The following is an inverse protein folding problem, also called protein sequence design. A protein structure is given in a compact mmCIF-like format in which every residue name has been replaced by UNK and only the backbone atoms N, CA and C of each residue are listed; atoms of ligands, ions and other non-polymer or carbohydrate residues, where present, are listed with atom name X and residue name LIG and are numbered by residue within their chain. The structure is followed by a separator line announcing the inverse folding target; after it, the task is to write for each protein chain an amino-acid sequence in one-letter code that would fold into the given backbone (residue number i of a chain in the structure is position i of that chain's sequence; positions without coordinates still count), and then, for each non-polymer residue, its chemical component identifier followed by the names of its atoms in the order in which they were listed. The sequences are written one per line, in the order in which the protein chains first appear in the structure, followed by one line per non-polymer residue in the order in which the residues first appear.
data_IF_620707625017
#
_entry.id   IF_620707625017
#
_cell.length_a   1.000
_cell.length_b   1.000
_cell.length_c   1.000
_cell.angle_alpha   90.00
_cell.angle_beta   90.00
_cell.angle_gamma   90.00
#
_symmetry.space_group_name_H-M   'P 1'
#
loop_
_entity.id
_entity.type
_entity.pdbx_description
1 polymer ?
#
# COMPACT_ATOMS: atom_id res chain seq x y z
N UNK A 1 -3.26 17.26 8.63
CA UNK A 1 -2.89 15.66 8.79
C UNK A 1 -3.08 14.35 9.16
N UNK A 2 -3.13 14.64 11.11
CA UNK A 2 -3.36 13.74 11.26
C UNK A 2 -4.99 13.06 10.77
N UNK A 3 -6.18 13.86 11.08
CA UNK A 3 -7.43 12.93 10.15
C UNK A 3 -7.63 12.28 9.17
N UNK A 4 -6.42 12.97 7.92
CA UNK A 4 -6.35 11.98 6.53
C UNK A 4 -6.09 10.87 6.77
N UNK A 5 -5.30 10.43 7.85
CA UNK A 5 -4.16 8.90 8.34
C UNK A 5 -5.13 7.97 8.80
N UNK A 6 -6.18 8.66 10.16
CA UNK A 6 -7.20 7.81 10.81
C UNK A 6 -8.28 7.48 9.33
N UNK A 7 -8.19 8.01 9.03
CA UNK A 7 -9.80 8.03 8.06
C UNK A 7 -9.13 7.09 6.91
N UNK A 8 -8.27 6.76 6.30
CA UNK A 8 -7.32 5.71 4.90
C UNK A 8 -7.14 4.57 5.81
N UNK A 9 -6.74 4.56 7.31
CA UNK A 9 -6.70 3.37 8.44
C UNK A 9 -7.86 2.58 8.35
N UNK A 10 -9.12 3.78 8.82
CA UNK A 10 -10.51 2.94 9.08
C UNK A 10 -11.26 2.58 7.95
N UNK A 11 -11.29 3.64 6.85
CA UNK A 11 -11.68 2.92 6.10
C UNK A 11 -11.10 1.68 5.10
N UNK A 12 -9.77 1.99 5.23
CA UNK A 12 -8.67 0.77 4.49
C UNK A 12 -9.69 -0.63 4.97
N UNK A 13 -9.60 -0.61 6.13
CA UNK A 13 -10.09 -2.00 7.02
C UNK A 13 -11.66 -2.05 6.83
N UNK A 14 -12.33 -1.07 6.15
CA UNK A 14 -14.11 -1.48 5.68
C UNK A 14 -14.11 -1.59 4.32
N UNK A 15 -13.46 -1.43 3.16
CA UNK A 15 -13.15 -1.84 2.12
C UNK A 15 -12.67 -2.99 1.73
N UNK A 16 -11.58 -3.66 2.49
CA UNK A 16 -11.07 -4.84 2.25
C UNK A 16 -11.36 -5.66 3.28
N UNK A 17 -11.75 -7.25 3.03
CA UNK A 17 -12.00 -7.82 3.80
C UNK A 17 -11.03 -8.66 5.07
N UNK A 18 -11.28 -8.68 6.21
CA UNK A 18 -10.60 -8.45 6.92
C UNK A 18 -9.27 -9.88 7.32
N UNK A 19 -9.38 -10.97 6.36
CA UNK A 19 -9.18 -12.06 6.03
C UNK A 19 -8.57 -11.92 5.29
N UNK A 20 -8.44 -11.10 4.38
CA UNK A 20 -7.14 -10.40 3.23
C UNK A 20 -6.15 -10.24 3.87
N UNK A 21 -6.90 -8.31 5.08
CA UNK A 21 -6.02 -7.94 5.49
C UNK A 21 -4.78 -8.44 6.10
N UNK A 22 -5.43 -9.62 7.41
CA UNK A 22 -4.72 -10.47 7.96
C UNK A 22 -3.79 -11.16 6.79
N UNK A 23 -3.95 -11.80 6.14
CA UNK A 23 -3.30 -12.90 5.06
C UNK A 23 -1.81 -11.93 4.55
N UNK A 24 -1.80 -11.05 4.98
CA UNK A 24 -0.73 -9.66 4.38
C UNK A 24 0.24 -9.78 5.87
N UNK A 25 0.47 -10.25 6.62
CA UNK A 25 1.32 -10.57 7.48
C UNK A 25 1.74 -9.14 8.48
N UNK A 26 0.98 -8.28 8.53
CA UNK A 26 1.25 -6.95 9.27
C UNK A 26 1.67 -6.70 10.20
N UNK A 27 3.01 -6.28 10.68
CA UNK A 27 3.75 -6.07 11.76
C UNK A 27 3.72 -5.07 12.43
N UNK A 28 3.90 -4.07 11.58
CA UNK A 28 4.23 -2.37 11.96
C UNK A 28 3.02 -1.53 11.24
N UNK A 29 2.50 -0.84 11.40
CA UNK A 29 1.37 0.52 10.84
C UNK A 29 1.49 1.64 11.58
N UNK A 30 2.23 2.34 10.68
CA UNK A 30 2.37 4.07 11.19
C UNK A 30 1.77 5.19 10.14
N UNK A 31 1.71 6.74 10.08
CA UNK A 31 1.98 7.67 9.80
C UNK A 31 3.48 8.28 9.72
N UNK A 32 3.70 8.16 8.28
CA UNK A 32 4.54 9.58 8.37
C UNK A 32 4.36 10.80 6.50
N UNK A 33 5.08 11.58 6.68
CA UNK A 33 5.63 12.28 5.24
C UNK A 33 6.75 11.33 4.83
N UNK A 34 6.70 11.26 3.34
CA UNK A 34 7.49 10.96 2.31
C UNK A 34 8.41 11.99 1.46
N UNK A 35 9.57 12.05 0.66
CA UNK A 35 9.89 12.44 -0.17
C UNK A 35 10.30 12.20 -1.52
N UNK A 36 9.38 12.00 -2.62
CA UNK A 36 9.88 11.16 -3.61
C UNK A 36 10.05 12.12 -4.48
N UNK A 37 10.98 11.96 -5.61
CA UNK A 37 11.53 12.61 -7.24
C UNK A 37 10.36 11.98 -7.89
N UNK A 38 9.61 12.79 -8.24
CA UNK A 38 8.32 12.55 -9.29
C UNK A 38 8.77 13.66 -10.58
N UNK A 39 9.33 12.82 -11.54
CA UNK A 39 9.37 13.60 -13.08
C UNK A 39 10.76 14.68 -12.79
N UNK A 40 11.64 14.76 -11.66
CA UNK A 40 12.66 15.69 -11.96
C UNK A 40 12.23 16.53 -10.77
N UNK A 41 11.40 16.53 -10.07
CA UNK A 41 10.68 17.22 -9.09
C UNK A 41 10.48 16.40 -7.66
N UNK A 42 11.02 17.26 -6.73
CA UNK A 42 11.06 16.62 -4.80
C UNK A 42 9.63 17.17 -4.61
N UNK A 43 8.85 15.81 -4.65
CA UNK A 43 7.15 16.11 -3.04
C UNK A 43 7.37 15.28 -2.04
N UNK A 44 6.84 16.22 -1.38
CA UNK A 44 6.23 15.93 0.29
C UNK A 44 4.88 15.07 0.38
N UNK A 45 4.68 13.78 0.64
CA UNK A 45 3.84 12.87 0.12
C UNK A 45 3.22 12.79 1.58
N UNK A 46 2.26 12.68 2.09
CA UNK A 46 1.80 11.83 3.14
C UNK A 46 1.32 10.28 2.97
N UNK A 47 2.02 9.38 3.96
CA UNK A 47 2.04 8.52 3.31
C UNK A 47 1.46 7.54 4.42
N UNK A 48 0.91 6.31 4.70
CA UNK A 48 0.88 5.19 5.33
C UNK A 48 1.61 3.56 5.30
N UNK A 49 2.75 3.88 6.22
CA UNK A 49 3.88 3.12 5.93
C UNK A 49 3.06 1.43 7.08
N UNK A 50 3.01 0.78 5.94
CA UNK A 50 2.84 -0.97 6.57
C UNK A 50 4.52 -1.66 6.30
N UNK A 51 4.56 -2.82 7.58
CA UNK A 51 5.83 -3.58 7.59
C UNK A 51 4.83 -5.26 7.18
N UNK A 52 5.19 -5.28 5.91
CA UNK A 52 3.97 -6.81 5.27
C UNK A 52 5.05 -7.58 5.47
N UNK A 53 4.30 -8.92 5.68
CA UNK A 53 5.03 -10.20 5.35
C UNK A 53 4.27 -11.31 4.52
N UNK A 54 4.31 -11.09 3.15
CA UNK A 54 3.08 -11.48 2.29
C UNK A 54 4.14 -13.24 1.53
N UNK A 55 2.99 -13.40 0.41
CA UNK A 55 3.55 -14.19 -0.51
C UNK A 55 4.52 -13.61 -1.00
N UNK A 56 3.77 -12.49 -2.16
CA UNK A 56 4.83 -12.56 -2.77
C UNK A 56 5.81 -11.20 -2.39
N UNK A 57 5.44 -10.35 -1.74
CA UNK A 57 6.23 -9.13 -1.02
C UNK A 57 6.57 -9.15 0.47
N UNK A 58 7.50 -8.74 0.72
CA UNK A 58 8.03 -9.06 1.87
C UNK A 58 8.78 -7.50 2.53
N UNK A 59 8.62 -6.54 3.16
CA UNK A 59 9.20 -5.29 2.84
C UNK A 59 8.05 -4.25 3.68
N UNK A 60 8.78 -3.15 3.55
CA UNK A 60 7.77 -1.57 3.72
C UNK A 60 6.78 -1.55 2.74
N UNK A 61 5.56 -1.40 2.56
CA UNK A 61 4.76 -0.89 1.91
C UNK A 61 4.73 0.31 2.22
N UNK A 62 4.49 1.85 1.48
CA UNK A 62 3.87 3.04 1.51
C UNK A 62 2.78 3.36 0.95
N UNK A 63 1.56 3.35 1.19
CA UNK A 63 0.32 3.94 0.74
C UNK A 63 0.55 5.77 0.43
N UNK A 64 1.24 6.15 -0.54
CA UNK A 64 1.22 7.89 -0.49
C UNK A 64 -0.27 8.32 -1.07
N UNK A 65 -0.88 9.77 -0.17
CA UNK A 65 -1.41 9.89 -1.32
C UNK A 65 -0.55 11.32 -2.10
N UNK A 66 -0.97 11.56 -3.87
CA UNK A 66 -0.99 12.35 -4.46
C UNK A 66 -1.84 13.56 -4.19
N UNK A 67 -1.04 14.83 -3.58
CA UNK A 67 -2.19 15.56 -2.98
C UNK A 67 -2.46 16.56 -4.50
N UNK A 68 -1.82 16.50 -5.33
CA UNK A 68 -1.86 16.59 -6.59
C UNK A 68 -3.47 16.45 -7.26
N UNK A 69 -3.64 15.24 -7.07
CA UNK A 69 -4.76 14.77 -8.19
C UNK A 69 -5.34 13.71 -7.25
N UNK A 70 -5.19 13.61 -5.58
CA UNK A 70 -6.21 12.76 -5.09
C UNK A 70 -6.44 11.17 -5.02
N UNK A 71 -5.11 10.70 -5.56
CA UNK A 71 -5.18 9.40 -6.18
C UNK A 71 -3.70 9.10 -5.31
N UNK A 72 -3.92 7.49 -5.05
CA UNK A 72 -2.76 7.02 -4.38
C UNK A 72 -1.58 6.26 -5.17
N UNK A 73 -0.08 6.38 -5.03
CA UNK A 73 0.57 5.87 -5.01
C UNK A 73 1.40 4.64 -3.98
N UNK A 74 1.60 3.71 -4.70
CA UNK A 74 2.43 2.47 -3.58
C UNK A 74 3.80 2.36 -3.85
N UNK A 75 4.78 2.53 -3.12
CA UNK A 75 6.21 2.23 -2.66
C UNK A 75 6.35 0.68 -2.32
N UNK A 76 7.08 -0.10 -2.20
CA UNK A 76 7.66 -0.84 -2.00
C UNK A 76 9.15 -0.31 -1.20
N UNK A 77 9.65 -0.83 0.06
CA UNK A 77 10.71 -0.90 -0.01
C UNK A 77 11.45 -2.67 0.62
N UNK A 78 12.32 -2.91 -0.29
CA UNK A 78 13.46 -4.22 -0.03
C UNK A 78 14.47 -3.94 0.55
N UNK A 79 15.45 -4.57 1.30
CA UNK A 79 16.71 -4.26 1.14
C UNK A 79 17.20 -3.04 1.25
N UNK A 80 16.66 -1.89 1.74
CA UNK A 80 17.07 -0.82 1.70
C UNK A 80 16.69 0.09 0.09
N UNK A 81 16.51 -0.25 -0.44
CA UNK A 81 15.73 0.37 -2.11
C UNK A 81 14.57 0.34 -1.65
N UNK A 82 13.83 1.45 -2.09
CA UNK A 82 12.60 2.00 -2.47
C UNK A 82 12.22 2.00 -3.72
N UNK A 83 11.11 1.25 -4.56
CA UNK A 83 10.72 1.30 -5.72
C UNK A 83 9.59 1.72 -5.72
N UNK A 84 9.29 2.65 -6.89
CA UNK A 84 7.50 2.73 -7.03
C UNK A 84 6.47 1.28 -8.07
N UNK A 85 5.82 1.08 -7.39
CA UNK A 85 4.68 -0.14 -7.82
C UNK A 85 3.96 0.33 -8.97
N UNK A 86 2.97 1.28 -8.09
CA UNK A 86 1.95 1.69 -8.88
C UNK A 86 1.52 3.00 -8.43
N UNK A 87 0.69 3.37 -9.24
CA UNK A 87 0.49 5.31 -9.07
C UNK A 87 -0.93 5.17 -10.05
N UNK A 88 -1.91 6.65 -9.59
CA UNK A 88 -3.02 7.04 -9.75
C UNK A 88 -4.19 5.45 -9.65
N UNK A 89 -3.83 5.02 -8.38
CA UNK A 89 -5.15 4.44 -7.84
C UNK A 89 -5.74 5.27 -7.42
N UNK A 90 -7.03 4.36 -7.24
CA UNK A 90 -8.21 5.44 -7.17
C UNK A 90 -8.40 4.72 -5.20
N UNK A 91 -9.15 5.79 -4.57
CA UNK A 91 -9.66 4.73 -2.79
C UNK A 91 -10.30 3.56 -2.92
N UNK A 92 -11.06 3.16 -3.65
CA UNK A 92 -11.90 1.64 -4.25
C UNK A 92 -10.96 0.62 -4.79
N UNK A 93 -9.72 1.18 -5.30
CA UNK A 93 -8.61 0.16 -5.99
C UNK A 93 -7.92 -0.42 -4.92
N UNK A 94 -7.39 0.31 -3.58
CA UNK A 94 -6.35 -0.29 -3.11
C UNK A 94 -6.57 -1.34 -2.29
N UNK A 95 -7.36 -2.03 -1.77
CA UNK A 95 -7.37 -3.17 -1.16
C UNK A 95 -7.09 -4.52 -2.48
N UNK A 96 -7.70 -4.52 -3.77
CA UNK A 96 -7.18 -5.25 -4.57
C UNK A 96 -6.01 -4.93 -5.54
N UNK A 97 -5.31 -3.57 -5.32
CA UNK A 97 -3.68 -3.60 -5.63
C UNK A 97 -3.33 -4.31 -4.83
N UNK A 98 -2.84 -3.98 -3.46
CA UNK A 98 -2.58 -4.45 -2.12
C UNK A 98 -2.21 -5.71 -2.21
N UNK A 99 -3.47 -6.54 -2.65
CA UNK A 99 -3.75 -8.14 -1.82
C UNK A 99 -3.13 -8.50 -3.24
N UNK A 100 -3.15 -8.00 -4.59
CA UNK A 100 -2.11 -8.34 -5.75
C UNK A 100 -0.36 -8.26 -5.88
N UNK A 101 -0.46 -6.63 -5.13
CA UNK A 101 1.04 -6.87 -4.60
C UNK A 101 1.41 -7.61 -3.90
N UNK A 102 0.91 -7.51 -2.69
CA UNK A 102 1.23 -8.60 -1.35
C UNK A 102 1.24 -9.64 -1.49
N UNK A 103 0.29 -10.76 -1.89
CA UNK A 103 -0.24 -12.07 -1.55
C UNK A 103 -0.56 -13.08 -2.71
N UNK A 104 -1.13 -12.25 -3.92
CA UNK A 104 -2.29 -13.03 -5.09
C UNK A 104 -1.05 -13.17 -6.28
N UNK A 105 -0.61 -11.95 -6.20
CA UNK A 105 0.41 -11.32 -7.33
C UNK A 105 -0.27 -11.80 -8.96
N UNK A 106 -1.26 -11.05 -9.21
CA UNK A 106 -2.54 -10.64 -9.78
C UNK A 106 -2.87 -12.33 -10.13
N UNK A 107 -3.06 -13.76 -9.84
CA UNK A 107 -3.83 -14.76 -9.69
C UNK A 107 -4.85 -14.16 -9.05
N UNK A 108 -5.75 -15.64 -9.50
CA UNK A 108 -7.37 -15.23 -9.29
C UNK A 108 -7.10 -16.10 -7.57
N UNK A 109 -7.86 -15.71 -6.86
CA UNK A 109 -8.41 -16.58 -5.61
C UNK A 109 -8.53 -17.65 -5.06
N UNK A 110 -9.10 -18.77 -6.62
CA UNK A 110 -8.93 -19.79 -7.05
C UNK A 110 -7.31 -20.64 -6.88
N UNK A 111 -6.60 -20.18 -7.81
CA UNK A 111 -4.96 -20.39 -8.17
C UNK A 111 -4.31 -20.31 -6.33
N UNK A 112 -4.88 -19.62 -5.86
CA UNK A 112 -3.88 -19.48 -4.38
C UNK A 112 -4.19 -20.34 -3.37
N UNK A 113 -5.33 -20.88 -3.33
CA UNK A 113 -5.81 -22.18 -2.48
C UNK A 113 -4.87 -23.43 -2.72
N UNK A 114 -4.52 -23.87 -4.02
CA UNK A 114 -4.01 -24.59 -4.70
C UNK A 114 -2.50 -24.75 -4.09
N UNK A 115 -2.06 -24.03 -3.42
CA UNK A 115 -0.72 -23.67 -2.83
C UNK A 115 -1.00 -24.01 -1.34
#
# INVERSE_FOLDING_TARGET
MVTFLTLTRQFFLHITPIDIINSWGISKMYATQIVKNVNGENFTMAALVMQVNGFQFQGKVYIALDEGSDYYRIFGEKDGTTKEYHHNIAFDELGDVLDSMIETGGMSKEDTKQR
#
